data_IF_262726924212
#
_entry.id   IF_262726924212
#
_cell.length_a   1.000
_cell.length_b   1.000
_cell.length_c   1.000
_cell.angle_alpha   90.00
_cell.angle_beta   90.00
_cell.angle_gamma   90.00
#
_symmetry.space_group_name_H-M   'P 1'
#
loop_
_entity.id
_entity.type
_entity.pdbx_description
1 polymer ?
#
# COMPACT_ATOMS: atom_id res chain seq x y z
N UNK A 1 12.27 -7.96 -26.68
CA UNK A 1 11.23 -7.69 -25.14
C UNK A 1 10.19 -8.88 -25.98
N UNK A 2 9.77 -9.58 -24.77
CA UNK A 2 8.79 -10.75 -24.97
C UNK A 2 7.54 -9.99 -25.22
N UNK A 3 6.81 -10.89 -26.04
CA UNK A 3 5.18 -10.29 -26.58
C UNK A 3 4.77 -11.94 -26.03
N UNK A 4 3.19 -11.77 -25.34
CA UNK A 4 2.83 -12.95 -25.16
C UNK A 4 1.34 -12.63 -26.11
N UNK A 5 0.83 -13.80 -26.90
CA UNK A 5 -0.45 -13.60 -27.47
C UNK A 5 -1.45 -13.61 -26.81
N UNK A 6 -2.99 -13.78 -27.37
CA UNK A 6 -4.39 -13.95 -26.41
C UNK A 6 -4.57 -14.85 -25.45
N UNK A 7 -3.83 -16.59 -26.03
CA UNK A 7 -4.02 -17.40 -25.42
C UNK A 7 -3.09 -17.42 -24.43
N UNK A 8 -2.06 -16.79 -23.81
CA UNK A 8 -1.10 -16.81 -22.60
C UNK A 8 -1.64 -15.76 -21.73
N UNK A 9 -2.61 -14.70 -21.80
CA UNK A 9 -2.55 -13.51 -21.32
C UNK A 9 -3.44 -14.08 -20.17
N UNK A 10 -2.80 -13.72 -19.41
CA UNK A 10 -3.45 -14.10 -17.21
C UNK A 10 -3.57 -12.95 -16.65
N UNK A 11 -4.79 -13.14 -15.75
CA UNK A 11 -4.59 -12.30 -14.81
C UNK A 11 -3.22 -12.01 -13.87
N UNK A 12 -2.96 -10.80 -13.31
CA UNK A 12 -1.94 -10.71 -12.74
C UNK A 12 -0.56 -10.26 -13.34
N UNK A 13 -0.60 -10.60 -14.61
CA UNK A 13 0.52 -10.25 -16.02
C UNK A 13 0.84 -8.61 -16.39
N UNK A 14 2.21 -8.29 -16.06
CA UNK A 14 2.31 -6.61 -16.27
C UNK A 14 3.12 -6.95 -17.65
N UNK A 15 1.89 -5.75 -18.53
CA UNK A 15 1.78 -5.83 -19.91
C UNK A 15 2.60 -4.34 -19.90
N UNK A 16 3.16 -4.23 -21.05
CA UNK A 16 3.46 -2.68 -21.42
C UNK A 16 2.23 -1.96 -22.64
N UNK A 17 1.49 -1.20 -22.60
CA UNK A 17 0.91 -0.59 -23.53
C UNK A 17 0.74 1.01 -23.56
N UNK A 18 1.26 1.35 -24.79
CA UNK A 18 1.98 2.51 -25.16
C UNK A 18 3.01 3.22 -24.62
N UNK A 19 3.76 2.90 -24.05
CA UNK A 19 4.80 2.84 -23.39
C UNK A 19 4.82 2.78 -21.95
N UNK A 20 3.62 2.43 -21.34
CA UNK A 20 3.48 2.48 -20.21
C UNK A 20 2.97 1.48 -19.56
N UNK A 21 3.10 1.11 -18.20
CA UNK A 21 3.07 -0.19 -17.65
C UNK A 21 1.84 -0.48 -16.87
N UNK A 22 1.04 -1.75 -17.61
CA UNK A 22 -0.25 -1.88 -16.61
C UNK A 22 0.04 -3.21 -16.20
N UNK A 23 -1.00 -3.89 -15.45
CA UNK A 23 -1.40 -5.07 -14.90
C UNK A 23 -2.68 -5.42 -15.29
N UNK A 24 -2.65 -6.87 -15.60
CA UNK A 24 -4.18 -7.60 -15.77
C UNK A 24 -4.82 -7.77 -14.67
N UNK A 25 -5.88 -6.92 -14.52
CA UNK A 25 -7.05 -7.17 -13.64
C UNK A 25 -7.90 -8.63 -13.47
N UNK A 26 -8.34 -8.98 -15.08
CA UNK A 26 -9.49 -9.67 -15.64
C UNK A 26 -8.79 -10.22 -17.10
N UNK A 27 -9.30 -11.55 -17.03
CA UNK A 27 -9.32 -11.83 -18.78
C UNK A 27 -10.37 -12.82 -18.58
N UNK A 28 -11.32 -12.83 -19.98
CA UNK A 28 -12.16 -13.37 -20.47
C UNK A 28 -11.79 -14.08 -21.54
N UNK A 29 -12.01 -15.59 -21.92
CA UNK A 29 -11.63 -15.64 -22.94
C UNK A 29 -13.07 -16.40 -23.83
N UNK A 30 -13.36 -15.68 -25.43
CA UNK A 30 -14.94 -15.65 -25.56
C UNK A 30 -14.67 -16.39 -26.71
N UNK A 31 -15.47 -18.12 -27.11
CA UNK A 31 -15.55 -18.31 -28.36
C UNK A 31 -16.91 -18.36 -28.67
N UNK A 32 -17.20 -17.36 -30.10
CA UNK A 32 -18.50 -17.58 -29.89
C UNK A 32 -18.86 -18.41 -31.13
N UNK A 33 -20.04 -18.80 -31.12
CA UNK A 33 -20.51 -20.06 -32.09
C UNK A 33 -20.35 -19.75 -33.37
N UNK A 34 -20.11 -18.43 -34.03
CA UNK A 34 -19.90 -18.25 -35.31
C UNK A 34 -18.97 -16.98 -34.81
N UNK A 35 -17.98 -17.41 -35.76
CA UNK A 35 -17.07 -15.82 -35.55
C UNK A 35 -15.32 -16.32 -35.26
N UNK A 36 -14.52 -15.73 -34.93
CA UNK A 36 -13.07 -16.11 -34.34
C UNK A 36 -13.46 -15.57 -33.01
N UNK A 37 -12.37 -16.86 -32.48
CA UNK A 37 -12.36 -16.53 -30.81
C UNK A 37 -11.71 -15.24 -30.67
N UNK A 38 -11.71 -14.38 -29.55
CA UNK A 38 -11.10 -13.56 -28.80
C UNK A 38 -10.72 -13.24 -27.51
N UNK A 39 -10.28 -13.07 -27.09
CA UNK A 39 -10.07 -12.13 -25.44
C UNK A 39 -10.63 -10.86 -24.80
N UNK A 40 -11.34 -10.89 -24.12
CA UNK A 40 -11.74 -9.38 -23.14
C UNK A 40 -10.48 -9.37 -22.54
N UNK A 41 -9.69 -8.68 -22.23
CA UNK A 41 -9.23 -8.30 -20.86
C UNK A 41 -9.24 -7.05 -20.33
N UNK A 42 -8.94 -6.85 -18.87
CA UNK A 42 -8.94 -5.61 -18.34
C UNK A 42 -7.83 -4.90 -18.03
N UNK A 43 -7.12 -3.91 -17.92
CA UNK A 43 -5.77 -3.99 -16.85
C UNK A 43 -6.15 -2.42 -16.60
N UNK A 44 -4.97 -2.40 -15.23
CA UNK A 44 -5.05 -0.90 -15.21
C UNK A 44 -3.73 -0.43 -14.93
N UNK A 45 -3.21 0.73 -15.50
CA UNK A 45 -1.85 1.09 -15.65
C UNK A 45 -1.59 1.43 -14.18
N UNK A 46 -0.40 1.07 -13.74
CA UNK A 46 0.38 0.98 -12.41
C UNK A 46 0.37 2.73 -12.07
N UNK A 47 0.82 3.47 -13.07
CA UNK A 47 1.55 5.26 -11.98
C UNK A 47 -0.02 5.58 -11.88
N UNK A 48 -1.14 5.81 -13.02
CA UNK A 48 -2.20 6.20 -13.18
C UNK A 48 -3.55 5.64 -12.90
N UNK A 49 -2.96 4.43 -11.99
CA UNK A 49 -4.43 3.42 -11.33
C UNK A 49 -5.82 3.33 -12.58
N UNK A 50 -5.08 4.17 -13.67
CA UNK A 50 -7.19 3.95 -14.54
C UNK A 50 -7.07 2.62 -15.06
N UNK A 51 -8.19 2.00 -15.62
CA UNK A 51 -8.36 0.80 -16.08
C UNK A 51 -9.16 0.70 -17.40
N UNK A 52 -8.77 0.17 -17.99
CA UNK A 52 -8.83 -0.03 -19.26
C UNK A 52 -9.62 -1.30 -19.57
N UNK A 53 -10.38 -1.24 -20.66
CA UNK A 53 -11.10 -2.75 -20.87
C UNK A 53 -10.05 -3.06 -23.05
N UNK A 54 -9.79 -4.17 -23.02
CA UNK A 54 -9.35 -4.12 -24.29
C UNK A 54 -9.74 -5.63 -24.90
N UNK A 55 -9.95 -5.79 -26.36
CA UNK A 55 -10.33 -6.92 -26.73
C UNK A 55 -9.25 -7.51 -27.97
N UNK A 56 -8.43 -8.36 -27.48
CA UNK A 56 -7.43 -9.38 -27.96
C UNK A 56 -8.26 -10.18 -29.50
N UNK A 57 -7.46 -10.59 -30.31
CA UNK A 57 -7.82 -11.41 -31.69
C UNK A 57 -6.64 -12.57 -31.51
N UNK A 58 -6.30 -13.16 -32.37
CA UNK A 58 -5.81 -14.27 -32.54
C UNK A 58 -4.73 -14.34 -32.97
N UNK A 59 -4.29 -12.75 -34.04
CA UNK A 59 -3.54 -12.21 -34.52
C UNK A 59 -2.54 -11.14 -33.82
N UNK A 60 -2.96 -10.43 -32.34
CA UNK A 60 -2.88 -9.65 -31.47
C UNK A 60 -2.12 -9.80 -30.72
N UNK A 61 -0.90 -9.12 -29.87
CA UNK A 61 0.16 -9.44 -28.99
C UNK A 61 0.24 -8.59 -28.25
N UNK A 62 0.43 -8.63 -26.80
CA UNK A 62 1.00 -7.61 -26.01
C UNK A 62 2.61 -7.83 -25.49
N UNK A 63 3.11 -6.43 -25.35
CA UNK A 63 4.58 -6.80 -24.69
C UNK A 63 4.15 -6.94 -23.33
N UNK A 64 5.15 -7.82 -22.99
CA UNK A 64 4.92 -8.20 -21.42
C UNK A 64 6.38 -6.95 -20.78
N UNK A 65 6.23 -6.35 -19.77
CA UNK A 65 6.62 -5.01 -19.03
C UNK A 65 8.31 -5.64 -18.06
N UNK A 66 8.75 -5.61 -18.19
CA UNK A 66 9.89 -5.71 -17.08
C UNK A 66 9.80 -5.12 -15.48
N UNK A 67 8.48 -5.60 -15.02
CA UNK A 67 8.19 -4.78 -13.51
C UNK A 67 8.52 -5.87 -12.95
N UNK A 68 8.97 -5.46 -11.59
CA UNK A 68 9.38 -6.34 -10.43
C UNK A 68 8.67 -5.60 -9.39
N UNK A 69 8.13 -6.68 -8.43
CA UNK A 69 8.15 -6.40 -7.25
C UNK A 69 8.91 -6.58 -6.23
N UNK A 70 9.85 -5.53 -5.42
CA UNK A 70 10.43 -5.65 -4.45
C UNK A 70 10.43 -5.16 -2.68
N UNK A 71 10.45 -6.00 -1.61
CA UNK A 71 10.14 -5.86 -0.81
C UNK A 71 10.97 -4.77 -0.44
N UNK A 72 10.85 -3.81 0.26
CA UNK A 72 11.82 -2.54 0.76
C UNK A 72 11.10 -1.80 1.96
N UNK A 73 12.10 -1.41 2.81
CA UNK A 73 11.86 -0.69 3.88
C UNK A 73 11.75 0.93 3.90
N UNK A 74 10.49 1.39 4.19
CA UNK A 74 10.23 2.65 4.26
C UNK A 74 10.84 3.69 5.42
N UNK A 75 12.03 4.49 4.96
CA UNK A 75 13.16 5.33 5.82
C UNK A 75 12.29 6.67 6.18
N UNK A 76 11.82 7.17 5.51
CA UNK A 76 11.60 8.67 5.64
C UNK A 76 11.07 9.47 4.12
N UNK A 77 10.60 10.78 4.22
CA UNK A 77 10.42 11.38 3.32
C UNK A 77 10.55 12.60 3.21
N UNK A 78 11.23 13.22 2.54
CA UNK A 78 11.74 14.76 2.43
C UNK A 78 11.11 15.69 2.12
N UNK A 79 9.46 15.46 1.77
CA UNK A 79 8.56 16.03 1.19
C UNK A 79 8.05 15.85 -0.74
N UNK A 80 9.44 15.54 -0.94
CA UNK A 80 9.45 15.39 -2.20
C UNK A 80 9.79 14.26 -3.00
N UNK A 81 10.43 12.95 -2.18
CA UNK A 81 10.65 11.74 -2.39
C UNK A 81 10.47 10.92 -1.25
N UNK A 82 10.20 9.78 -1.27
CA UNK A 82 10.13 8.48 -0.23
C UNK A 82 11.13 7.55 -0.55
N UNK A 83 12.23 7.52 -0.08
CA UNK A 83 13.23 6.78 0.22
C UNK A 83 12.88 5.37 0.73
N UNK A 84 13.45 4.16 0.34
CA UNK A 84 12.93 3.23 0.36
C UNK A 84 13.93 2.66 -0.06
N UNK A 85 14.57 1.28 1.34
CA UNK A 85 15.65 0.87 1.49
C UNK A 85 15.67 -0.57 0.96
N UNK A 86 16.00 -1.36 0.37
CA UNK A 86 15.93 -2.62 0.03
C UNK A 86 16.28 -2.99 1.12
N UNK A 87 15.87 -4.35 2.02
CA UNK A 87 16.37 -4.94 2.72
C UNK A 87 17.08 -6.46 2.23
N UNK A 88 17.45 -6.39 1.36
CA UNK A 88 18.26 -6.92 0.68
C UNK A 88 20.08 -6.55 0.72
N UNK A 89 19.70 -5.30 -0.18
CA UNK A 89 21.12 -4.84 -0.78
C UNK A 89 21.22 -4.02 -0.19
N UNK A 90 20.24 -3.16 0.69
CA UNK A 90 20.71 -1.93 1.42
C UNK A 90 20.59 -1.00 0.64
N UNK A 91 20.65 -0.94 -0.28
CA UNK A 91 20.55 0.45 -1.85
C UNK A 91 19.09 0.96 -1.59
N UNK A 92 19.52 2.51 -1.78
CA UNK A 92 18.32 3.10 -1.33
C UNK A 92 17.61 3.41 -3.05
N UNK A 93 16.14 3.50 -3.09
CA UNK A 93 15.71 4.39 -4.24
C UNK A 93 14.47 5.34 -3.67
N UNK A 94 14.93 6.20 -4.50
CA UNK A 94 13.88 7.29 -4.68
C UNK A 94 12.64 6.86 -4.99
N UNK A 95 11.80 7.42 -4.66
CA UNK A 95 9.89 7.59 -5.90
C UNK A 95 9.76 9.15 -5.68
N UNK A 96 9.40 9.86 -7.13
CA UNK A 96 8.85 10.53 -7.04
C UNK A 96 7.05 10.43 -6.34
N UNK A 97 6.32 12.04 -6.04
CA UNK A 97 4.87 12.07 -5.79
C UNK A 97 3.90 11.60 -6.88
N UNK A 98 4.43 10.86 -7.93
CA UNK A 98 3.63 10.40 -8.82
C UNK A 98 3.66 8.99 -8.32
N UNK A 99 4.93 8.42 -8.21
CA UNK A 99 4.81 6.37 -7.59
C UNK A 99 4.31 6.16 -6.20
N UNK A 100 4.48 7.27 -5.29
CA UNK A 100 3.62 7.38 -4.20
C UNK A 100 2.49 6.36 -3.95
N UNK A 101 1.52 6.80 -4.76
CA UNK A 101 0.36 6.22 -4.95
C UNK A 101 -0.57 6.60 -3.83
N UNK A 102 -0.34 7.61 -2.73
CA UNK A 102 -0.60 7.76 -2.07
C UNK A 102 -0.47 7.00 -0.39
N UNK A 103 1.25 6.21 -0.28
CA UNK A 103 1.39 6.08 0.27
C UNK A 103 1.57 6.46 1.97
N UNK A 104 2.03 7.39 1.31
CA UNK A 104 2.54 8.40 2.29
C UNK A 104 1.65 9.19 3.53
N UNK A 105 0.57 9.18 3.31
CA UNK A 105 -0.56 8.99 4.15
C UNK A 105 -0.65 7.75 5.60
N UNK A 106 0.20 6.44 5.12
CA UNK A 106 -0.11 5.24 5.81
C UNK A 106 1.47 5.49 6.60
N UNK A 107 2.79 5.64 5.48
CA UNK A 107 4.03 4.96 6.03
C UNK A 107 4.56 6.33 7.18
N UNK A 108 4.99 6.32 7.97
CA UNK A 108 5.88 7.28 9.08
C UNK A 108 7.08 6.74 9.36
N UNK A 109 7.57 5.93 9.27
CA UNK A 109 8.52 5.16 9.47
C UNK A 109 9.34 3.92 9.86
N UNK A 110 9.96 3.20 8.77
CA UNK A 110 10.21 1.85 9.36
C UNK A 110 9.47 1.06 8.99
N UNK A 111 8.62 1.36 8.32
CA UNK A 111 7.37 0.34 7.64
C UNK A 111 7.73 -0.36 6.81
N UNK A 112 7.50 -2.09 6.44
CA UNK A 112 7.90 -2.49 5.35
C UNK A 112 6.85 -2.23 3.97
N UNK A 113 7.24 -2.21 3.18
CA UNK A 113 6.11 -1.92 1.55
C UNK A 113 6.86 -2.55 0.38
N UNK A 114 6.04 -2.82 -0.45
CA UNK A 114 6.50 -3.53 -1.41
C UNK A 114 6.42 -2.37 -2.80
N UNK A 115 7.73 -1.95 -2.96
CA UNK A 115 8.13 -1.02 -4.54
C UNK A 115 8.10 -1.59 -6.02
N UNK A 116 7.16 -1.43 -6.77
CA UNK A 116 7.07 -2.04 -7.99
C UNK A 116 8.09 -1.02 -8.82
N UNK A 117 9.24 -1.70 -8.91
CA UNK A 117 9.81 -1.37 -10.41
C UNK A 117 9.87 -1.89 -11.31
N UNK A 118 10.28 -0.32 -12.38
CA UNK A 118 10.10 -1.20 -13.47
C UNK A 118 11.44 -0.30 -14.40
N UNK A 119 11.94 -1.27 -15.44
CA UNK A 119 14.05 -1.02 -15.43
C UNK A 119 14.21 -0.69 -14.62
N UNK A 120 14.06 -0.81 -13.36
CA UNK A 120 15.02 -0.60 -12.19
C UNK A 120 14.38 0.91 -11.03
N UNK A 121 13.20 1.80 -12.13
CA UNK A 121 13.08 3.06 -11.63
C UNK A 121 12.14 2.67 -10.36
N UNK A 122 11.60 3.14 -9.68
CA UNK A 122 10.74 2.67 -8.76
C UNK A 122 8.96 3.47 -9.25
N UNK A 123 8.16 2.78 -9.64
CA UNK A 123 6.79 3.69 -10.04
C UNK A 123 5.84 3.37 -8.72
N UNK A 124 5.50 2.17 -8.48
CA UNK A 124 4.68 2.50 -7.21
C UNK A 124 5.07 1.76 -6.14
N UNK A 125 4.21 2.93 -4.73
CA UNK A 125 4.48 2.20 -3.68
C UNK A 125 3.63 1.62 -2.81
N UNK A 126 3.42 0.07 -2.37
CA UNK A 126 2.39 0.10 -1.63
C UNK A 126 2.83 -0.18 -0.26
N UNK A 127 2.00 0.03 0.76
CA UNK A 127 2.45 0.17 1.72
C UNK A 127 1.69 -0.71 2.83
N UNK A 128 1.63 -1.11 3.52
CA UNK A 128 1.54 -2.62 4.28
C UNK A 128 -0.19 -3.03 4.15
N UNK A 129 -0.32 -3.80 4.50
CA UNK A 129 -2.30 -3.60 4.36
C UNK A 129 -2.58 -3.29 5.42
N UNK A 130 -2.25 -3.11 6.74
CA UNK A 130 -2.63 -2.99 7.85
C UNK A 130 -1.50 -1.83 8.20
N UNK A 131 -2.22 -0.50 8.82
CA UNK A 131 -0.24 -0.02 9.95
C UNK A 131 -1.14 0.78 11.14
N UNK A 132 -1.02 0.61 11.98
CA UNK A 132 -0.78 0.86 13.61
C UNK A 132 -0.62 2.54 13.65
N UNK A 133 -1.26 3.39 13.41
CA UNK A 133 -0.95 4.67 13.37
C UNK A 133 -1.63 5.92 14.42
N UNK A 134 -1.45 6.70 15.43
CA UNK A 134 -1.59 7.45 16.63
C UNK A 134 -2.58 8.33 16.15
N UNK A 135 -3.42 8.48 17.04
CA UNK A 135 -4.47 9.69 16.63
C UNK A 135 -4.03 10.92 16.88
N UNK A 136 -3.99 11.92 16.33
CA UNK A 136 -3.82 13.23 16.81
C UNK A 136 -4.66 14.64 17.06
N UNK A 137 -5.71 14.14 16.77
CA UNK A 137 -6.86 14.77 16.77
C UNK A 137 -8.01 13.98 16.39
N UNK A 138 -9.19 14.05 17.12
CA UNK A 138 -10.39 13.43 17.08
C UNK A 138 -11.43 14.65 18.20
N UNK A 139 -12.76 14.19 17.68
CA UNK A 139 -13.51 15.05 18.74
C UNK A 139 -13.66 14.34 19.91
N UNK A 140 -13.82 14.87 20.81
CA UNK A 140 -14.46 14.14 22.55
C UNK A 140 -15.35 13.07 22.06
N UNK A 141 -14.93 11.86 22.92
CA UNK A 141 -15.65 10.76 22.54
C UNK A 141 -17.35 10.91 23.52
N UNK A 142 -18.15 10.52 22.53
CA UNK A 142 -19.77 10.62 23.27
C UNK A 142 -20.09 9.61 24.25
N UNK A 143 -20.28 8.97 24.70
CA UNK A 143 -20.82 8.16 25.08
C UNK A 143 -22.36 7.63 25.34
N UNK A 144 -22.51 6.93 24.20
CA UNK A 144 -24.55 6.54 24.24
C UNK A 144 -25.44 6.69 23.18
N UNK A 145 -24.76 7.23 22.15
CA UNK A 145 -25.40 7.63 21.06
C UNK A 145 -25.11 6.34 19.97
N UNK A 146 -25.69 5.29 20.00
CA UNK A 146 -25.67 4.17 18.62
C UNK A 146 -26.40 4.10 17.88
N UNK A 147 -27.38 5.34 17.80
CA UNK A 147 -28.75 5.19 17.21
C UNK A 147 -28.45 6.05 15.14
N UNK A 148 -27.30 5.80 14.93
CA UNK A 148 -26.79 5.84 13.84
C UNK A 148 -25.80 5.48 13.00
N UNK A 149 -25.12 4.25 13.08
CA UNK A 149 -23.64 4.23 12.69
C UNK A 149 -22.88 4.92 12.51
N UNK A 150 -22.56 6.33 13.57
CA UNK A 150 -21.72 7.40 13.38
C UNK A 150 -20.63 7.45 13.84
N UNK A 151 -19.59 7.05 12.83
CA UNK A 151 -18.17 7.60 12.87
C UNK A 151 -17.64 8.93 13.18
N UNK A 152 -17.13 9.41 13.65
CA UNK A 152 -16.02 10.77 13.82
C UNK A 152 -15.03 10.63 13.55
N UNK A 153 -14.80 11.85 12.50
CA UNK A 153 -13.30 12.15 11.85
C UNK A 153 -12.22 12.00 12.72
N UNK A 154 -11.21 11.39 12.69
CA UNK A 154 -9.89 11.68 13.72
C UNK A 154 -8.61 11.75 12.31
N UNK A 155 -8.02 12.69 12.50
CA UNK A 155 -6.61 12.71 11.82
C UNK A 155 -5.53 12.43 12.80
N UNK A 156 -4.75 11.25 12.24
CA UNK A 156 -3.74 10.11 12.15
C UNK A 156 -2.19 11.56 12.39
N UNK A 157 -1.19 10.48 13.01
CA UNK A 157 0.34 11.18 12.78
C UNK A 157 0.87 11.38 11.60
N UNK A 158 0.15 11.09 10.53
CA UNK A 158 0.80 10.94 9.33
C UNK A 158 -0.14 12.34 8.39
N UNK A 159 -1.29 12.78 9.17
CA UNK A 159 -1.67 13.72 8.72
C UNK A 159 -3.01 13.08 7.57
N UNK A 160 -3.21 11.64 7.93
CA UNK A 160 -4.64 10.73 6.95
C UNK A 160 -5.79 11.21 7.88
N UNK A 161 -7.22 11.68 7.41
CA UNK A 161 -7.99 11.66 8.27
C UNK A 161 -9.04 10.14 7.89
N UNK A 162 -9.35 9.46 8.93
CA UNK A 162 -10.00 8.09 8.60
C UNK A 162 -10.99 8.42 9.69
N UNK A 163 -11.84 7.83 9.34
CA UNK A 163 -13.20 7.49 10.37
C UNK A 163 -12.91 6.45 11.56
N UNK A 164 -13.65 6.95 12.49
CA UNK A 164 -13.06 5.90 13.71
C UNK A 164 -15.20 5.98 14.56
N UNK A 165 -14.86 4.67 15.10
CA UNK A 165 -15.88 5.08 16.22
C UNK A 165 -16.10 5.99 16.97
N UNK A 166 -17.22 6.15 17.62
CA UNK A 166 -17.34 7.43 18.70
C UNK A 166 -17.11 6.85 20.03
N UNK A 167 -16.52 6.08 20.39
CA UNK A 167 -15.55 5.90 21.66
C UNK A 167 -13.85 5.76 21.53
N UNK A 168 -13.59 6.34 20.39
CA UNK A 168 -12.40 6.05 20.11
C UNK A 168 -11.81 7.72 20.86
N UNK A 169 -10.34 7.51 21.40
CA UNK A 169 -9.89 8.94 21.99
C UNK A 169 -9.10 9.84 21.63
N UNK A 170 -8.60 10.66 21.48
CA UNK A 170 -7.34 11.11 20.90
C UNK A 170 -5.99 10.70 21.81
N UNK A 171 -4.91 10.51 21.50
CA UNK A 171 -3.66 9.78 21.63
C UNK A 171 -3.78 8.20 21.66
N UNK A 172 -5.06 8.16 21.51
CA UNK A 172 -4.69 6.18 21.32
C UNK A 172 -4.55 5.72 19.84
N UNK A 173 -3.67 4.59 19.71
CA UNK A 173 -3.34 3.79 18.82
C UNK A 173 -4.64 3.22 17.79
N UNK A 174 -4.62 3.07 16.78
CA UNK A 174 -5.68 2.45 15.73
C UNK A 174 -4.67 1.74 15.03
N UNK A 175 -5.39 0.45 14.16
CA UNK A 175 -5.14 -0.40 13.44
C UNK A 175 -6.39 0.18 12.10
N UNK A 176 -5.34 0.58 10.86
CA UNK A 176 -6.34 1.30 9.93
C UNK A 176 -5.98 -0.13 8.87
N UNK A 177 -6.73 -0.16 8.03
CA UNK A 177 -6.33 -0.92 6.59
C UNK A 177 -6.10 0.19 5.26
N UNK A 178 -5.38 0.29 4.82
CA UNK A 178 -4.72 0.87 3.67
C UNK A 178 -5.32 0.84 2.43
N UNK A 179 -5.35 -0.25 2.24
CA UNK A 179 -6.48 -0.22 0.86
C UNK A 179 -7.65 0.47 0.93
N UNK A 180 -8.77 0.44 2.14
CA UNK A 180 -9.94 1.14 2.07
C UNK A 180 -10.06 1.98 2.77
N UNK A 181 -8.71 2.31 3.62
CA UNK A 181 -8.63 3.68 4.24
C UNK A 181 -9.57 3.63 5.51
N UNK A 182 -10.27 2.63 5.35
CA UNK A 182 -10.75 2.20 7.11
C UNK A 182 -10.46 1.74 8.18
N UNK A 183 -11.09 2.29 9.47
CA UNK A 183 -10.28 1.87 10.82
C UNK A 183 -10.55 0.48 10.89
N UNK A 184 -10.38 -0.63 11.63
CA UNK A 184 -9.90 -1.94 11.78
C UNK A 184 -9.99 -2.00 12.80
N UNK A 185 -9.29 -1.80 13.69
CA UNK A 185 -9.05 -1.86 15.30
C UNK A 185 -8.97 -0.94 16.26
N UNK A 186 -9.01 -1.30 17.78
CA UNK A 186 -8.05 -0.27 18.41
C UNK A 186 -6.86 -1.01 19.14
N UNK A 187 -5.46 -0.35 19.06
CA UNK A 187 -4.59 -1.55 19.47
C UNK A 187 -4.28 -1.38 20.95
N UNK A 188 -4.62 -1.61 22.19
CA UNK A 188 -4.33 -2.24 23.06
C UNK A 188 -2.99 -2.51 23.33
N UNK A 189 -2.00 -1.80 24.09
CA UNK A 189 -0.73 -2.47 24.72
C UNK A 189 -0.73 -2.75 25.78
N UNK A 190 -0.57 -3.37 26.13
CA UNK A 190 -0.44 -4.04 27.54
C UNK A 190 0.48 -3.24 27.68
N UNK A 191 0.52 -2.98 29.42
CA UNK A 191 1.62 -2.16 29.86
C UNK A 191 2.17 -2.86 30.60
N UNK A 192 2.59 -4.40 29.89
CA UNK A 192 3.90 -5.11 30.41
C UNK A 192 5.03 -5.28 29.58
N UNK A 193 5.58 -4.03 29.81
CA UNK A 193 7.32 -3.99 29.27
C UNK A 193 8.18 -2.51 29.67
N UNK A 194 7.55 -1.59 29.93
CA UNK A 194 8.32 -0.15 30.71
C UNK A 194 8.74 0.03 32.22
N UNK A 195 8.06 -0.91 33.07
CA UNK A 195 8.45 -0.61 34.49
C UNK A 195 9.60 -1.73 35.16
N UNK A 196 10.69 -1.24 34.47
CA UNK A 196 12.06 -1.68 34.65
C UNK A 196 12.72 -0.49 35.40
N UNK A 197 12.20 -0.23 36.47
CA UNK A 197 13.58 0.97 36.81
C UNK A 197 14.44 1.14 36.60
N UNK A 198 15.28 2.51 37.02
CA UNK A 198 16.32 2.28 36.79
C UNK A 198 17.45 1.53 37.78
N UNK A 199 18.25 0.40 37.04
CA UNK A 199 19.13 -0.33 37.75
C UNK A 199 20.29 0.27 38.35
N UNK A 200 19.81 0.70 39.63
CA UNK A 200 20.80 1.40 40.79
C UNK A 200 22.52 0.52 41.12
N UNK A 201 23.38 1.12 40.13
CA UNK A 201 24.36 0.72 40.19
C UNK A 201 25.18 0.41 41.85
N UNK A 202 25.05 -0.55 42.75
CA UNK A 202 25.51 -1.03 43.65
C UNK A 202 26.78 -0.79 43.66
N UNK A 203 27.62 0.72 43.82
CA UNK A 203 28.42 0.38 43.87
C UNK A 203 29.54 -0.10 45.39
N UNK A 204 30.64 -1.57 44.81
CA UNK A 204 30.70 -2.34 46.09
C UNK A 204 32.18 -1.66 46.46
N UNK A 205 31.69 -1.59 48.41
CA UNK A 205 32.70 -0.79 49.00
C UNK A 205 34.28 -0.93 48.92
N UNK A 206 34.98 -0.44 48.57
CA UNK A 206 36.22 -0.25 48.73
C UNK A 206 37.38 -0.89 49.94
N UNK A 207 37.94 -2.08 50.67
CA UNK A 207 38.60 -1.96 51.52
C UNK A 207 40.03 -1.92 51.26
#
# INVERSE_FOLDING_TARGET
MATVGMNDVKNGMKILVNNEPAVITETEYVKPGKGQAFTRMKYRFIKSGRVVEMTMKATDAVEVADVVDTDMRYLYSDGXXXXXXXXXTFEQVQTDKAGRGGADKWLKGEEDCIVTLWNGTPIWVQPPNFVELKITETDPGVRGDTSGGGGKPATLATGAVVRVPLFVNQDEIIKVDTRSGEYSARVKYSRCAWDAGPVEQYAAPVS
#
